data_IF_113146931064
#
_entry.id   IF_113146931064
#
_cell.length_a   1.000
_cell.length_b   1.000
_cell.length_c   1.000
_cell.angle_alpha   90.00
_cell.angle_beta   90.00
_cell.angle_gamma   90.00
#
_symmetry.space_group_name_H-M   'P 1'
#
loop_
_entity.id
_entity.type
_entity.pdbx_description
1 polymer ?
#
# COMPACT_ATOMS: atom_id res chain seq x y z
N UNK A 1 -6.25 -9.54 -2.46
CA UNK A 1 -5.62 -10.33 -3.79
C UNK A 1 -5.71 -8.86 -4.73
N UNK A 2 -4.71 -9.00 -5.61
CA UNK A 2 -4.70 -7.99 -6.96
C UNK A 2 -3.24 -7.79 -7.41
N UNK A 3 -3.49 -6.81 -8.31
CA UNK A 3 -2.00 -6.15 -9.22
C UNK A 3 -1.08 -5.59 -7.96
N UNK A 4 0.09 -5.83 -8.27
CA UNK A 4 1.05 -4.89 -7.63
C UNK A 4 0.92 -3.12 -8.26
N UNK A 5 1.21 -2.53 -6.99
CA UNK A 5 0.63 -1.09 -7.19
C UNK A 5 -0.83 -0.39 -6.67
N UNK A 6 -1.83 -1.37 -6.21
CA UNK A 6 -3.12 -1.06 -6.53
C UNK A 6 -3.64 -0.38 -4.79
N UNK A 7 -2.68 -0.28 -3.91
CA UNK A 7 -2.93 -0.11 -2.56
C UNK A 7 -3.35 -1.25 -1.78
N UNK A 8 -2.87 -2.13 -2.39
CA UNK A 8 -2.92 -3.32 -0.56
C UNK A 8 -2.34 -3.04 0.62
N UNK A 9 -1.16 -2.81 0.69
CA UNK A 9 -0.42 -2.44 1.55
C UNK A 9 -0.74 -0.85 2.34
N UNK A 10 -1.60 -0.26 1.48
CA UNK A 10 -1.35 1.41 2.04
C UNK A 10 -3.32 1.24 3.06
N UNK A 11 -4.21 0.09 2.43
CA UNK A 11 -5.08 -0.25 2.77
C UNK A 11 -4.92 -0.80 4.75
N UNK A 12 -3.86 -1.40 4.23
CA UNK A 12 -3.39 -2.25 5.88
C UNK A 12 -2.87 -0.88 6.74
N UNK A 13 -2.54 -0.23 6.54
CA UNK A 13 -1.59 1.21 6.84
C UNK A 13 -3.39 1.71 7.56
N UNK A 14 -3.73 2.47 6.41
CA UNK A 14 -4.91 2.86 6.68
C UNK A 14 -6.43 2.41 8.04
N UNK A 15 -6.25 0.90 8.04
CA UNK A 15 -6.60 0.30 8.86
C UNK A 15 -6.07 0.55 10.31
N UNK A 16 -4.89 0.12 10.23
CA UNK A 16 -4.08 0.41 11.55
C UNK A 16 -4.98 1.41 12.43
N UNK A 17 -4.76 2.95 11.48
CA UNK A 17 -4.88 3.99 11.82
C UNK A 17 -6.17 4.22 12.04
N UNK A 18 -7.16 3.71 11.51
CA UNK A 18 -8.79 3.99 11.68
C UNK A 18 -9.28 3.16 12.97
N UNK A 19 -8.35 2.05 13.35
CA UNK A 19 -9.04 1.20 14.52
C UNK A 19 -8.08 1.28 15.61
N UNK A 20 -6.79 1.74 15.36
CA UNK A 20 -6.02 1.85 16.80
C UNK A 20 -4.93 2.96 17.19
N UNK A 21 -5.86 4.16 16.45
CA UNK A 21 -5.34 5.77 16.22
C UNK A 21 -4.32 5.54 15.59
N UNK A 22 -3.04 4.72 15.42
CA UNK A 22 -2.08 4.73 14.40
C UNK A 22 -2.00 4.31 13.85
N UNK A 23 -0.81 4.89 12.63
CA UNK A 23 0.00 3.98 11.73
C UNK A 23 0.61 3.02 12.24
N UNK A 24 1.33 3.22 13.38
CA UNK A 24 2.60 2.47 13.97
C UNK A 24 2.09 1.08 14.53
N UNK A 25 0.54 0.98 14.89
CA UNK A 25 0.16 0.25 15.42
C UNK A 25 -0.09 -1.13 14.16
N UNK A 26 0.52 -1.47 12.96
CA UNK A 26 0.91 -1.80 12.02
C UNK A 26 2.13 -2.78 12.13
N UNK A 27 2.66 -3.96 12.36
CA UNK A 27 3.54 -4.86 12.13
C UNK A 27 4.03 -5.56 10.85
N UNK A 28 4.68 -5.48 10.25
CA UNK A 28 4.68 -5.56 8.62
C UNK A 28 5.31 -6.21 8.68
N UNK A 29 5.34 -7.45 7.89
CA UNK A 29 6.60 -8.47 7.89
C UNK A 29 6.20 -8.85 6.33
N UNK A 30 7.44 -9.21 5.15
CA UNK A 30 7.30 -9.11 3.97
C UNK A 30 7.87 -10.62 4.03
N UNK A 31 7.14 -11.64 3.62
CA UNK A 31 7.21 -12.78 3.28
C UNK A 31 8.47 -13.43 2.30
N UNK A 32 8.74 -12.51 1.19
CA UNK A 32 9.90 -12.56 0.96
C UNK A 32 11.41 -12.99 1.35
N UNK A 33 11.51 -12.22 2.96
CA UNK A 33 12.57 -12.82 3.70
C UNK A 33 12.37 -14.71 4.37
N UNK A 34 11.32 -15.22 3.96
CA UNK A 34 10.99 -16.09 4.88
C UNK A 34 10.53 -17.40 3.68
N UNK A 35 11.61 -17.08 2.46
CA UNK A 35 11.27 -18.31 1.45
C UNK A 35 12.18 -19.44 2.07
N UNK A 36 13.02 -20.01 2.98
CA UNK A 36 13.49 -20.44 3.65
C UNK A 36 13.40 -21.32 4.70
N UNK A 37 13.39 -22.94 5.20
CA UNK A 37 13.29 -23.00 6.29
C UNK A 37 13.81 -22.85 7.20
N UNK A 38 14.73 -22.06 7.17
CA UNK A 38 15.62 -21.25 8.84
C UNK A 38 15.03 -20.17 8.57
N UNK A 39 14.17 -19.05 8.22
CA UNK A 39 13.79 -18.15 7.91
C UNK A 39 12.47 -18.04 9.49
N UNK A 40 11.90 -19.31 9.06
CA UNK A 40 10.97 -19.42 9.69
C UNK A 40 11.22 -19.30 11.55
N UNK A 41 12.36 -19.72 11.98
CA UNK A 41 12.41 -19.60 13.15
C UNK A 41 13.12 -17.95 13.78
N UNK A 42 13.12 -16.89 13.26
CA UNK A 42 12.74 -15.69 13.01
C UNK A 42 11.82 -14.83 13.07
N UNK A 43 10.18 -16.01 12.64
CA UNK A 43 8.90 -15.50 13.09
C UNK A 43 8.52 -15.62 14.56
N UNK A 44 9.15 -17.07 15.07
CA UNK A 44 8.77 -17.33 16.21
C UNK A 44 10.02 -17.22 16.98
N UNK A 45 11.01 -17.18 16.88
CA UNK A 45 12.09 -17.13 17.77
C UNK A 45 12.90 -18.22 17.80
N UNK A 46 14.18 -18.45 17.45
CA UNK A 46 14.55 -19.67 17.62
C UNK A 46 14.81 -20.02 19.59
N UNK A 47 14.90 -21.43 18.98
CA UNK A 47 14.75 -22.38 20.22
C UNK A 47 15.95 -22.43 21.07
N UNK A 48 16.36 -22.75 22.51
CA UNK A 48 17.33 -22.46 23.49
C UNK A 48 18.86 -23.38 22.73
N UNK A 49 19.79 -22.86 22.87
CA UNK A 49 21.19 -22.99 22.59
C UNK A 49 21.13 -22.74 20.91
N UNK A 50 20.21 -22.34 20.09
CA UNK A 50 20.86 -21.48 18.81
C UNK A 50 21.11 -20.10 18.91
N UNK A 51 21.52 -19.63 17.96
CA UNK A 51 22.04 -18.02 17.44
C UNK A 51 20.29 -17.46 17.58
N UNK A 52 20.32 -16.35 18.03
CA UNK A 52 19.26 -15.09 18.29
C UNK A 52 18.19 -15.68 19.12
N UNK A 53 17.83 -16.57 20.19
CA UNK A 53 17.20 -17.43 20.94
C UNK A 53 17.03 -15.83 21.84
N UNK A 54 17.81 -15.15 22.43
CA UNK A 54 17.40 -14.14 23.27
C UNK A 54 17.07 -12.61 22.62
N UNK A 55 16.76 -12.79 21.24
CA UNK A 55 16.10 -11.95 20.47
C UNK A 55 14.35 -11.65 20.53
N UNK A 56 14.32 -13.38 20.31
CA UNK A 56 13.04 -13.88 20.77
C UNK A 56 12.01 -13.47 19.01
N UNK A 57 11.03 -14.41 18.41
CA UNK A 57 10.44 -14.13 17.17
C UNK A 57 10.52 -12.46 16.81
N UNK A 58 10.47 -12.12 15.53
CA UNK A 58 9.84 -10.79 15.08
C UNK A 58 8.29 -10.79 15.14
N UNK A 59 7.59 -11.77 15.06
CA UNK A 59 5.74 -11.74 14.87
C UNK A 59 5.65 -11.98 16.20
N UNK A 60 5.75 -12.91 17.07
CA UNK A 60 5.61 -13.15 18.30
C UNK A 60 6.04 -12.23 19.75
N UNK A 61 7.48 -11.12 19.19
CA UNK A 61 7.96 -10.36 20.03
C UNK A 61 6.22 -8.93 19.51
N UNK A 62 6.71 -8.84 18.41
CA UNK A 62 5.80 -7.64 17.76
C UNK A 62 4.10 -7.76 18.76
N UNK A 63 3.87 -8.58 18.39
CA UNK A 63 2.20 -9.10 18.35
C UNK A 63 2.47 -9.11 20.20
N UNK A 64 3.25 -9.40 21.21
CA UNK A 64 3.45 -9.23 22.16
C UNK A 64 3.52 -8.15 23.13
N UNK A 65 4.53 -7.32 22.14
CA UNK A 65 4.52 -5.85 22.57
C UNK A 65 3.45 -5.28 22.14
N UNK A 66 2.85 -5.17 21.46
CA UNK A 66 1.20 -4.72 20.88
C UNK A 66 0.86 -5.48 20.56
N UNK A 67 -0.75 -5.84 21.27
CA UNK A 67 -1.33 -7.15 21.20
C UNK A 67 -2.75 -6.53 20.14
N UNK A 68 -2.70 -5.15 20.24
CA UNK A 68 -3.68 -4.43 19.19
C UNK A 68 -3.08 -3.53 18.30
N UNK A 69 -3.09 -4.24 17.01
CA UNK A 69 -2.16 -3.96 16.25
C UNK A 69 -2.86 -4.80 14.65
N UNK A 70 -2.86 -4.24 13.26
CA UNK A 70 -2.90 -5.34 12.32
C UNK A 70 -1.62 -5.33 11.88
N UNK A 71 -1.49 -6.64 11.54
CA UNK A 71 -0.09 -7.78 11.08
C UNK A 71 -0.32 -8.03 9.73
N UNK A 72 0.30 -7.15 8.96
CA UNK A 72 0.48 -7.48 7.48
C UNK A 72 1.52 -8.41 7.28
N UNK A 73 0.90 -9.48 6.64
CA UNK A 73 2.10 -10.66 6.08
C UNK A 73 2.05 -10.37 4.40
N UNK A 74 3.51 -9.43 4.27
CA UNK A 74 3.23 -9.19 2.12
C UNK A 74 3.44 -10.33 1.42
N UNK A 75 3.35 -10.38 0.64
CA UNK A 75 3.53 -11.40 -0.39
C UNK A 75 3.91 -12.89 -0.14
N UNK A 76 2.76 -13.43 0.41
CA UNK A 76 1.95 -14.21 1.51
C UNK A 76 2.64 -15.72 0.56
N UNK A 77 2.53 -15.76 -1.03
CA UNK A 77 2.79 -16.61 -1.40
C UNK A 77 4.25 -17.12 -1.28
N UNK A 78 4.98 -16.54 -1.71
CA UNK A 78 6.76 -16.22 -1.68
C UNK A 78 6.70 -17.11 0.05
N UNK A 79 6.22 -17.35 0.91
CA UNK A 79 6.31 -18.12 2.16
C UNK A 79 7.03 -19.84 2.36
N UNK A 80 7.52 -19.99 2.70
CA UNK A 80 8.09 -21.19 2.91
C UNK A 80 6.80 -22.04 3.61
N UNK A 81 6.80 -23.20 3.23
CA UNK A 81 5.22 -23.91 3.39
C UNK A 81 5.29 -24.07 4.52
N UNK A 82 6.56 -23.75 5.92
CA UNK A 82 6.52 -24.20 7.50
C UNK A 82 5.96 -23.19 7.69
N UNK A 83 5.81 -21.76 7.24
CA UNK A 83 5.07 -20.62 7.88
C UNK A 83 4.05 -20.60 7.84
N UNK A 84 3.33 -21.29 6.53
CA UNK A 84 1.80 -21.80 6.80
C UNK A 84 1.41 -22.46 7.88
N UNK A 85 2.40 -23.23 8.04
CA UNK A 85 1.68 -23.94 9.87
C UNK A 85 1.77 -23.76 10.57
N UNK A 86 2.91 -22.37 10.78
CA UNK A 86 2.90 -21.29 11.90
C UNK A 86 1.43 -20.85 12.20
N UNK A 87 0.92 -20.08 10.74
CA UNK A 87 -0.11 -19.18 10.06
C UNK A 87 -1.80 -19.85 10.48
N UNK A 88 -1.70 -21.21 10.42
CA UNK A 88 -2.65 -22.20 10.94
C UNK A 88 -2.85 -22.40 12.25
N UNK A 89 -1.63 -22.00 13.01
CA UNK A 89 -1.79 -22.10 14.65
C UNK A 89 -2.63 -21.13 15.32
N UNK A 90 -2.14 -20.07 14.62
CA UNK A 90 -2.36 -18.36 14.63
C UNK A 90 -3.74 -18.09 14.28
N UNK A 91 -4.39 -18.71 13.44
CA UNK A 91 -5.73 -18.66 12.98
C UNK A 91 -6.64 -20.07 13.55
N UNK A 92 -6.45 -21.20 13.75
CA UNK A 92 -7.26 -21.53 14.42
C UNK A 92 -7.48 -21.33 16.25
N UNK A 93 -5.97 -21.16 16.61
CA UNK A 93 -6.36 -20.78 18.38
C UNK A 93 -6.36 -19.91 18.59
N UNK A 94 -6.15 -18.63 17.92
CA UNK A 94 -5.96 -17.24 18.37
C UNK A 94 -4.55 -17.14 18.98
N UNK A 95 -3.76 -17.97 19.19
CA UNK A 95 -2.44 -17.46 19.97
C UNK A 95 -1.49 -18.52 19.74
N UNK A 96 0.21 -18.49 19.87
CA UNK A 96 1.17 -18.80 18.85
C UNK A 96 2.18 -18.96 20.16
N UNK A 97 2.69 -20.04 20.27
CA UNK A 97 4.00 -20.32 21.11
C UNK A 97 5.12 -20.00 20.77
N UNK A 98 5.77 -19.47 21.24
CA UNK A 98 7.19 -18.30 20.74
C UNK A 98 8.25 -19.33 21.20
N UNK A 99 9.45 -19.26 20.64
CA UNK A 99 10.77 -20.24 20.62
C UNK A 99 11.50 -20.11 21.98
N UNK A 100 10.72 -19.61 22.97
CA UNK A 100 11.07 -19.67 24.31
C UNK A 100 9.59 -20.26 25.53
N UNK A 101 9.23 -20.60 24.66
CA UNK A 101 7.77 -21.28 25.29
C UNK A 101 6.78 -20.54 26.14
N UNK A 102 6.79 -18.95 25.61
CA UNK A 102 5.64 -17.85 25.89
C UNK A 102 4.07 -18.35 24.65
N UNK A 103 3.51 -18.83 25.12
CA UNK A 103 2.11 -18.24 24.24
C UNK A 103 1.93 -16.74 24.62
N UNK A 104 1.55 -16.53 23.18
CA UNK A 104 1.53 -14.76 22.88
C UNK A 104 0.32 -15.02 22.21
N UNK A 105 -0.86 -14.38 22.42
CA UNK A 105 -2.57 -14.10 22.13
C UNK A 105 -2.28 -13.07 20.94
N UNK A 106 -3.08 -13.62 19.62
CA UNK A 106 -3.11 -13.13 18.92
C UNK A 106 -4.60 -12.34 18.54
N UNK A 107 -5.38 -12.74 19.80
CA UNK A 107 -7.14 -12.85 19.75
C UNK A 107 -7.85 -10.90 19.63
N UNK A 108 -6.51 -10.25 20.04
CA UNK A 108 -6.66 -8.91 19.31
C UNK A 108 -6.06 -8.28 17.94
N UNK A 109 -5.16 -8.94 17.37
CA UNK A 109 -4.43 -8.55 16.42
C UNK A 109 -5.57 -8.52 14.87
N UNK A 110 -5.77 -8.05 13.94
CA UNK A 110 -6.14 -8.55 12.58
C UNK A 110 -4.92 -8.98 11.74
N UNK A 111 -5.18 -9.76 11.07
CA UNK A 111 -4.19 -10.65 10.49
C UNK A 111 -4.64 -10.45 8.77
N UNK A 112 -3.90 -9.57 8.24
CA UNK A 112 -4.06 -9.31 6.82
C UNK A 112 -2.46 -9.84 6.05
N UNK A 113 -3.14 -10.59 4.99
CA UNK A 113 -2.00 -11.40 4.01
C UNK A 113 -2.53 -10.91 2.25
N UNK A 114 -1.35 -9.85 2.02
CA UNK A 114 -1.13 -9.63 0.72
C UNK A 114 -0.88 -10.71 -0.24
N UNK A 115 -1.64 -10.53 -1.49
CA UNK A 115 -0.73 -11.42 -2.43
C UNK A 115 -1.00 -10.99 -3.68
N UNK A 116 -0.30 -11.48 -4.67
CA UNK A 116 -0.42 -11.12 -6.27
C UNK A 116 -0.83 -12.13 -7.17
N UNK A 117 -1.12 -13.13 -6.68
CA UNK A 117 -1.61 -14.32 -7.14
C UNK A 117 -2.90 -13.52 -7.70
N UNK A 118 -3.55 -14.73 -8.89
CA UNK A 118 -4.36 -14.33 -10.31
C UNK A 118 -4.47 -12.65 -10.38
N UNK A 119 -3.06 -12.08 -10.48
CA UNK A 119 -2.66 -10.81 -10.95
C UNK A 119 -3.21 -10.71 -12.28
N UNK A 120 -2.91 -11.99 -13.35
CA UNK A 120 -3.37 -11.64 -14.58
C UNK A 120 -4.78 -11.63 -15.00
N UNK A 121 -5.08 -12.81 -14.24
CA UNK A 121 -6.71 -12.96 -14.64
C UNK A 121 -7.69 -11.56 -14.19
N UNK A 122 -7.06 -10.90 -12.88
CA UNK A 122 -7.41 -9.70 -12.32
C UNK A 122 -7.80 -8.28 -13.32
N UNK A 123 -6.22 -8.39 -14.22
CA UNK A 123 -6.08 -7.75 -15.04
C UNK A 123 -7.25 -8.11 -16.64
N UNK A 124 -6.97 -9.25 -16.92
CA UNK A 124 -7.58 -9.63 -18.04
C UNK A 124 -9.11 -9.05 -17.58
N UNK A 125 -9.80 -9.50 -16.71
CA UNK A 125 -10.98 -9.35 -16.65
C UNK A 125 -11.93 -7.73 -16.47
N UNK A 126 -10.33 -6.91 -15.84
CA UNK A 126 -10.53 -5.62 -16.28
C UNK A 126 -10.98 -5.51 -17.36
N UNK A 127 -9.69 -5.51 -18.34
CA UNK A 127 -9.92 -4.99 -19.71
C UNK A 127 -11.13 -5.37 -20.41
N UNK A 128 -11.54 -6.89 -20.44
CA UNK A 128 -12.57 -7.48 -20.69
C UNK A 128 -13.92 -6.31 -20.54
N UNK A 129 -14.22 -6.30 -18.79
CA UNK A 129 -15.33 -5.19 -18.70
C UNK A 129 -15.08 -3.54 -19.29
N UNK A 130 -13.98 -2.99 -19.35
CA UNK A 130 -13.74 -1.76 -20.26
C UNK A 130 -14.35 -1.67 -21.36
N UNK A 131 -13.57 -3.03 -22.39
CA UNK A 131 -14.06 -2.54 -23.73
C UNK A 131 -15.54 -2.87 -23.89
N UNK A 132 -16.15 -3.84 -22.81
CA UNK A 132 -17.48 -3.65 -22.80
C UNK A 132 -18.91 -2.21 -22.18
N UNK A 133 -18.28 -2.01 -21.16
CA UNK A 133 -18.29 -0.49 -20.82
C UNK A 133 -18.81 0.53 -22.24
N UNK A 134 -17.32 0.59 -22.70
CA UNK A 134 -17.60 1.26 -23.92
C UNK A 134 -18.14 1.04 -25.14
N UNK A 135 -18.82 -0.56 -25.47
CA UNK A 135 -19.76 -1.19 -26.62
C UNK A 135 -21.07 -1.04 -25.80
N UNK A 136 -21.45 -0.46 -24.62
CA UNK A 136 -22.39 -0.74 -23.78
C UNK A 136 -23.08 0.95 -23.74
N UNK A 137 -22.40 2.11 -23.90
CA UNK A 137 -23.24 3.37 -24.04
C UNK A 137 -23.70 3.30 -25.22
N UNK A 138 -23.28 2.22 -26.05
CA UNK A 138 -24.26 2.45 -27.65
C UNK A 138 -24.95 1.43 -27.53
N UNK A 139 -26.03 0.82 -26.86
CA UNK A 139 -26.53 -0.71 -26.70
C UNK A 139 -27.38 -0.51 -25.42
N UNK A 140 -28.38 -0.13 -25.02
CA UNK A 140 -29.51 -0.20 -24.26
C UNK A 140 -29.47 -1.76 -23.49
N UNK A 141 -29.43 -1.97 -22.67
CA UNK A 141 -29.82 -3.47 -21.57
C UNK A 141 -28.39 -4.46 -21.80
N UNK A 142 -27.85 -4.27 -21.04
CA UNK A 142 -26.82 -5.78 -20.52
C UNK A 142 -27.49 -6.44 -20.10
N UNK A 143 -27.46 -7.72 -20.67
CA UNK A 143 -28.26 -8.81 -19.73
C UNK A 143 -27.69 -9.40 -18.53
N UNK A 144 -28.33 -8.98 -17.27
CA UNK A 144 -28.08 -9.62 -15.66
C UNK A 144 -27.20 -10.67 -16.00
N UNK A 145 -27.73 -11.32 -16.60
CA UNK A 145 -27.73 -12.77 -16.42
C UNK A 145 -25.99 -13.16 -17.37
N UNK A 146 -26.20 -12.28 -17.85
CA UNK A 146 -24.40 -12.51 -18.82
C UNK A 146 -23.51 -11.99 -17.76
N UNK A 147 -23.60 -10.79 -17.14
CA UNK A 147 -22.76 -10.03 -16.40
C UNK A 147 -22.52 -10.69 -15.10
N UNK A 148 -23.49 -11.46 -14.35
CA UNK A 148 -23.53 -12.43 -13.11
C UNK A 148 -22.42 -13.75 -13.54
N UNK A 149 -22.95 -14.00 -14.79
CA UNK A 149 -22.22 -15.28 -15.23
C UNK A 149 -20.75 -15.12 -15.32
N UNK A 150 -20.10 -14.18 -15.98
CA UNK A 150 -18.91 -13.92 -16.15
C UNK A 150 -18.33 -13.48 -14.68
N UNK A 151 -19.00 -12.91 -13.74
CA UNK A 151 -18.60 -12.65 -12.33
C UNK A 151 -18.23 -13.87 -11.48
N UNK A 152 -19.15 -14.89 -12.18
CA UNK A 152 -19.05 -16.30 -11.51
C UNK A 152 -17.88 -16.97 -12.00
N UNK A 153 -17.46 -17.10 -13.10
CA UNK A 153 -16.47 -17.57 -14.10
C UNK A 153 -15.30 -16.86 -13.89
N UNK A 154 -15.39 -15.54 -13.62
CA UNK A 154 -13.70 -15.00 -12.67
C UNK A 154 -13.62 -15.26 -11.29
N UNK A 155 -14.63 -15.20 -10.65
CA UNK A 155 -14.68 -15.91 -9.33
C UNK A 155 -13.85 -17.02 -9.12
N UNK A 156 -14.32 -18.09 -10.12
CA UNK A 156 -13.74 -19.51 -10.35
C UNK A 156 -12.51 -19.34 -10.20
N UNK A 157 -11.94 -18.47 -11.41
CA UNK A 157 -10.24 -18.67 -11.96
C UNK A 157 -9.71 -17.92 -10.57
N UNK A 158 -10.03 -17.28 -9.78
CA UNK A 158 -9.23 -16.58 -9.17
C UNK A 158 -9.01 -17.63 -7.82
N UNK A 159 -10.30 -18.74 -7.40
CA UNK A 159 -10.61 -19.62 -6.68
C UNK A 159 -9.18 -20.54 -7.15
N UNK A 160 -9.16 -21.17 -8.32
CA UNK A 160 -8.19 -22.21 -8.69
C UNK A 160 -7.21 -21.73 -9.03
N UNK A 161 -6.78 -20.64 -9.31
CA UNK A 161 -5.32 -20.29 -8.93
C UNK A 161 -4.92 -19.91 -7.43
N UNK A 162 -5.99 -20.15 -6.60
CA UNK A 162 -5.69 -20.05 -4.96
C UNK A 162 -5.09 -21.30 -4.58
N UNK A 163 -6.01 -22.35 -5.20
CA UNK A 163 -6.32 -23.45 -4.97
C UNK A 163 -4.91 -23.96 -5.22
N UNK A 164 -4.36 -24.00 -6.09
CA UNK A 164 -2.79 -23.94 -6.85
C UNK A 164 -1.89 -23.73 -6.35
N UNK A 165 -2.01 -22.57 -5.03
CA UNK A 165 -0.54 -22.38 -4.64
C UNK A 165 -1.19 -22.41 -2.95
N UNK A 166 -2.16 -22.58 -2.84
CA UNK A 166 -2.53 -22.70 -1.59
C UNK A 166 -3.27 -23.73 -0.92
N UNK A 167 -2.41 -24.85 0.64
CA UNK A 167 -3.51 -26.05 0.77
C UNK A 167 -4.94 -25.44 0.73
N UNK A 168 -5.71 -26.49 0.75
CA UNK A 168 -7.08 -25.96 1.43
C UNK A 168 -7.61 -25.99 2.54
N UNK A 169 -6.86 -26.55 3.48
CA UNK A 169 -6.83 -26.39 4.84
C UNK A 169 -6.29 -24.42 5.27
N UNK A 170 -5.79 -24.06 4.36
CA UNK A 170 -5.30 -22.78 4.93
C UNK A 170 -5.97 -21.54 4.65
N UNK A 171 -7.06 -22.21 3.58
CA UNK A 171 -7.67 -21.26 2.43
C UNK A 171 -9.11 -21.36 3.45
N UNK A 172 -9.41 -22.59 3.67
CA UNK A 172 -10.70 -22.50 5.12
C UNK A 172 -11.09 -21.67 6.08
N UNK A 173 -9.17 -21.22 6.56
CA UNK A 173 -9.31 -20.20 7.63
C UNK A 173 -9.31 -18.64 7.96
N UNK A 174 -9.47 -18.71 5.87
CA UNK A 174 -9.20 -17.14 5.34
C UNK A 174 -11.02 -16.39 6.06
N UNK A 175 -11.37 -15.67 6.35
CA UNK A 175 -12.44 -15.18 7.28
C UNK A 175 -12.73 -14.58 5.52
N UNK A 176 -12.19 -13.44 4.70
CA UNK A 176 -12.69 -12.72 3.73
C UNK A 176 -11.25 -13.03 2.46
N UNK A 177 -12.18 -12.97 1.43
CA UNK A 177 -10.70 -12.36 0.24
C UNK A 177 -11.20 -11.24 -0.51
N UNK A 178 -10.74 -10.62 -0.29
CA UNK A 178 -11.28 -8.91 -1.18
C UNK A 178 -9.81 -9.18 -2.18
N UNK A 179 -10.89 -8.91 -3.38
CA UNK A 179 -10.06 -8.54 -4.47
C UNK A 179 -9.66 -6.99 -5.17
N UNK A 180 -8.58 -6.62 -5.26
CA UNK A 180 -8.22 -5.05 -5.57
C UNK A 180 -8.15 -5.19 -7.11
N UNK A 181 -9.12 -4.06 -7.78
CA UNK A 181 -8.70 -3.78 -9.41
C UNK A 181 -7.82 -3.06 -9.62
N UNK A 182 -7.46 -3.21 -10.88
CA UNK A 182 -6.52 -2.52 -11.68
C UNK A 182 -6.57 -0.89 -11.02
N UNK A 183 -5.67 -0.40 -11.33
CA UNK A 183 -6.05 1.26 -11.04
C UNK A 183 -6.31 2.04 -12.57
N UNK A 184 -7.42 2.57 -12.62
CA UNK A 184 -7.62 3.80 -14.02
C UNK A 184 -6.53 4.88 -13.96
N UNK A 185 -6.31 5.35 -14.95
CA UNK A 185 -5.63 6.93 -14.87
C UNK A 185 -6.87 8.02 -14.27
N UNK A 186 -7.93 7.81 -13.61
CA UNK A 186 -8.79 8.79 -13.45
C UNK A 186 -9.06 8.30 -11.71
N UNK A 187 -8.32 7.38 -11.65
CA UNK A 187 -7.85 6.94 -10.00
C UNK A 187 -6.72 7.67 -9.41
N UNK A 188 -5.88 7.80 -10.41
CA UNK A 188 -4.71 8.23 -10.35
C UNK A 188 -4.71 9.90 -9.12
N UNK A 189 -5.67 10.69 -9.40
CA UNK A 189 -5.58 12.22 -8.95
C UNK A 189 -5.50 12.21 -7.82
N UNK A 190 -6.52 11.17 -7.62
CA UNK A 190 -6.97 10.69 -5.42
C UNK A 190 -5.74 10.78 -4.95
N UNK A 191 -4.90 10.00 -5.68
CA UNK A 191 -4.04 9.19 -5.14
C UNK A 191 -2.52 10.29 -4.98
N UNK A 192 -2.50 10.90 -6.19
CA UNK A 192 -1.42 12.05 -6.06
C UNK A 192 -1.59 13.03 -5.25
N UNK A 193 -2.91 13.34 -4.66
CA UNK A 193 -3.42 14.26 -3.83
C UNK A 193 -2.64 14.08 -2.37
N UNK A 194 -3.11 12.91 -2.21
CA UNK A 194 -2.87 11.97 -0.73
C UNK A 194 -1.35 11.97 -0.39
N UNK A 195 -0.58 11.26 -1.93
CA UNK A 195 0.70 11.63 -1.79
C UNK A 195 1.52 13.06 -1.33
N UNK A 196 1.07 13.71 -2.00
CA UNK A 196 1.33 15.63 -2.06
C UNK A 196 0.61 15.39 -0.64
N UNK A 197 -0.23 15.35 0.29
CA UNK A 197 -0.38 15.88 1.39
C UNK A 197 0.58 15.54 2.47
N UNK A 198 0.91 14.10 1.98
CA UNK A 198 2.74 13.86 2.64
C UNK A 198 4.00 14.85 2.96
N UNK A 199 4.05 15.04 1.85
CA UNK A 199 5.00 16.13 1.47
C UNK A 199 4.39 17.26 2.20
N UNK A 200 3.53 17.84 2.09
CA UNK A 200 2.69 18.87 3.16
C UNK A 200 2.72 18.50 4.63
N UNK A 201 3.27 18.36 4.88
CA UNK A 201 2.56 17.51 6.59
C UNK A 201 4.93 17.60 6.74
N UNK A 202 5.25 17.41 6.29
CA UNK A 202 6.68 17.32 6.16
C UNK A 202 7.79 18.82 6.15
N UNK A 203 6.14 19.42 5.75
CA UNK A 203 6.89 21.26 5.61
C UNK A 203 6.47 21.74 6.34
N UNK A 204 5.41 21.44 6.80
CA UNK A 204 4.58 22.40 7.94
C UNK A 204 4.80 22.60 9.37
N UNK A 205 6.59 21.52 9.83
CA UNK A 205 7.92 22.40 10.51
C UNK A 205 7.82 23.54 10.52
N UNK A 206 8.01 24.01 8.96
CA UNK A 206 8.73 25.14 8.81
C UNK A 206 7.83 25.86 8.41
N UNK A 207 6.65 25.54 8.45
CA UNK A 207 5.07 26.58 7.89
C UNK A 207 5.43 26.85 6.66
N UNK A 208 5.84 26.02 5.89
CA UNK A 208 5.92 26.39 4.38
C UNK A 208 4.82 25.48 3.69
N UNK A 209 3.95 26.51 2.78
CA UNK A 209 2.79 25.92 2.00
C UNK A 209 3.27 25.32 0.90
N UNK A 210 2.70 24.45 -0.14
CA UNK A 210 2.91 23.68 -1.22
C UNK A 210 1.55 23.68 -1.58
N UNK A 211 1.17 24.42 -2.67
CA UNK A 211 0.58 24.22 -3.82
C UNK A 211 1.27 23.44 -4.96
N UNK A 212 0.12 23.03 -5.73
CA UNK A 212 0.13 22.27 -7.01
C UNK A 212 -0.55 22.66 -8.18
N UNK A 213 -0.45 23.24 -9.50
CA UNK A 213 -1.31 23.82 -10.33
C UNK A 213 -2.36 22.31 -10.76
N UNK A 214 -3.21 22.31 -11.51
CA UNK A 214 -4.03 21.53 -12.08
C UNK A 214 -3.23 21.00 -12.86
N UNK A 215 -2.79 21.61 -14.06
CA UNK A 215 -2.06 21.06 -15.23
C UNK A 215 -0.71 19.98 -14.45
N UNK A 216 -0.28 20.33 -13.64
CA UNK A 216 1.16 19.71 -13.20
C UNK A 216 0.45 18.94 -12.43
N UNK A 217 -0.59 18.45 -11.70
CA UNK A 217 -1.47 17.81 -10.89
C UNK A 217 -2.02 16.38 -12.15
N UNK A 218 -2.56 16.67 -12.91
CA UNK A 218 -2.77 16.08 -14.33
C UNK A 218 -1.43 14.90 -14.97
N UNK A 219 -0.77 15.96 -15.03
CA UNK A 219 0.96 15.69 -15.53
C UNK A 219 1.36 14.20 -14.61
N UNK A 220 1.20 14.67 -13.14
CA UNK A 220 2.07 13.49 -12.05
C UNK A 220 0.74 12.40 -12.03
N UNK A 221 -0.25 12.38 -12.01
CA UNK A 221 -1.19 11.22 -12.33
C UNK A 221 -1.17 10.67 -13.74
N UNK A 222 -0.74 11.11 -15.06
CA UNK A 222 -0.19 10.73 -16.49
C UNK A 222 0.61 9.65 -16.41
N UNK A 223 2.05 10.48 -15.76
CA UNK A 223 3.38 10.52 -16.00
C UNK A 223 3.42 9.32 -14.65
N UNK A 224 3.07 9.24 -13.43
CA UNK A 224 2.62 8.56 -12.54
C UNK A 224 2.23 6.98 -12.46
N UNK A 225 1.93 6.86 -13.32
CA UNK A 225 0.61 5.63 -13.61
C UNK A 225 1.08 4.53 -14.65
N UNK A 226 1.33 3.46 -14.36
CA UNK A 226 1.85 2.36 -15.13
C UNK A 226 0.89 1.12 -15.00
N UNK A 227 0.39 1.02 -16.48
CA UNK A 227 -0.70 -0.15 -16.52
C UNK A 227 -0.02 -1.42 -15.87
N UNK A 228 0.89 -2.05 -15.59
CA UNK A 228 1.37 -3.05 -14.70
C UNK A 228 1.82 -2.66 -13.69
N UNK A 229 2.57 -1.94 -13.07
CA UNK A 229 2.90 -1.54 -11.58
C UNK A 229 2.10 -0.44 -10.71
N UNK A 230 0.92 -0.10 -11.85
CA UNK A 230 -0.02 0.75 -11.11
C UNK A 230 0.44 2.16 -10.35
N UNK A 231 0.22 2.74 -8.79
CA UNK A 231 0.79 3.85 -9.10
C UNK A 231 1.90 3.45 -8.14
N UNK A 232 2.54 2.87 -8.23
CA UNK A 232 4.07 2.35 -7.73
C UNK A 232 5.43 3.26 -8.52
N UNK A 233 5.32 3.80 -9.71
CA UNK A 233 6.01 4.91 -9.88
C UNK A 233 6.01 6.76 -9.18
N UNK A 234 4.79 6.33 -8.83
CA UNK A 234 4.33 7.89 -8.81
C UNK A 234 5.05 8.25 -7.55
N UNK A 235 5.28 7.47 -6.41
CA UNK A 235 5.92 7.70 -5.23
C UNK A 235 7.12 8.43 -5.53
N UNK A 236 8.12 7.87 -6.36
CA UNK A 236 9.03 8.17 -7.02
C UNK A 236 9.58 9.62 -7.86
N UNK A 237 8.07 9.37 -8.64
CA UNK A 237 7.40 10.77 -9.71
C UNK A 237 8.30 12.06 -8.62
N UNK A 238 6.61 11.98 -7.52
CA UNK A 238 6.43 12.98 -6.87
C UNK A 238 8.27 13.19 -5.61
N UNK A 239 9.12 11.96 -5.63
CA UNK A 239 10.30 12.59 -4.84
C UNK A 239 10.74 13.51 -5.80
N UNK A 240 11.10 12.92 -7.04
CA UNK A 240 12.28 13.66 -8.34
C UNK A 240 11.37 15.18 -8.23
N UNK A 241 10.60 15.40 -8.87
CA UNK A 241 9.59 16.77 -9.07
C UNK A 241 9.03 17.20 -8.27
N UNK A 242 9.32 16.88 -7.55
CA UNK A 242 8.38 17.80 -6.39
C UNK A 242 9.56 17.95 -4.82
N UNK A 243 9.86 17.15 -4.28
CA UNK A 243 10.39 16.99 -2.96
C UNK A 243 12.17 17.39 -3.24
N UNK A 244 12.78 16.80 -4.21
CA UNK A 244 13.46 17.04 -4.67
C UNK A 244 14.58 18.85 -5.39
N UNK A 245 12.99 19.39 -5.68
CA UNK A 245 13.29 20.60 -6.55
C UNK A 245 13.05 21.71 -5.22
N UNK A 246 12.37 21.10 -4.35
CA UNK A 246 11.67 21.79 -2.89
C UNK A 246 13.47 21.83 -2.29
N UNK A 247 14.23 20.70 -2.16
CA UNK A 247 15.08 20.50 -1.37
C UNK A 247 16.07 21.70 -2.03
N UNK A 248 16.17 21.17 -3.34
CA UNK A 248 17.51 22.18 -3.99
C UNK A 248 17.04 23.60 -3.95
N UNK A 249 15.84 24.20 -3.72
CA UNK A 249 15.69 25.45 -3.41
C UNK A 249 16.15 26.12 -2.34
N UNK A 250 15.72 24.94 -0.99
CA UNK A 250 16.38 25.13 -0.05
C UNK A 250 17.80 25.35 0.57
N UNK A 251 18.47 24.28 -0.39
CA UNK A 251 19.78 24.00 -0.53
C UNK A 251 20.94 25.45 -0.70
N UNK A 252 20.06 26.30 -2.15
CA UNK A 252 20.33 27.41 -2.73
C UNK A 252 20.11 28.34 -1.77
N UNK A 253 19.42 28.22 -0.76
CA UNK A 253 19.02 29.48 0.54
C UNK A 253 17.53 29.96 -0.04
N UNK A 254 16.63 29.91 -1.22
CA UNK A 254 15.93 30.44 -1.44
C UNK A 254 14.70 30.09 -1.28
N UNK A 255 14.30 29.39 -0.48
CA UNK A 255 13.36 28.64 0.88
C UNK A 255 13.57 29.28 2.15
N UNK A 256 12.96 29.82 2.75
CA UNK A 256 12.80 30.34 4.07
C UNK A 256 11.57 29.86 4.83
N UNK A 257 11.33 29.85 6.15
CA UNK A 257 10.72 29.78 6.71
C UNK A 257 9.38 30.81 6.58
N UNK A 258 7.63 30.09 6.22
CA UNK A 258 6.63 30.71 6.07
C UNK A 258 6.66 31.55 4.47
N UNK A 259 7.24 30.52 3.79
CA UNK A 259 7.32 30.21 2.38
C UNK A 259 6.29 29.56 1.45
N UNK A 260 5.60 30.18 0.44
CA UNK A 260 4.93 29.31 -0.15
C UNK A 260 5.74 28.85 -1.63
N UNK A 261 5.22 27.49 -1.89
CA UNK A 261 5.64 27.12 -3.07
C UNK A 261 4.83 26.17 -3.96
N UNK A 262 5.36 26.70 -5.04
CA UNK A 262 4.32 25.83 -6.43
C UNK A 262 4.51 25.49 -7.05
N UNK A 263 4.14 24.19 -7.35
CA UNK A 263 4.59 23.81 -8.35
C UNK A 263 4.01 23.15 -9.34
N UNK A 264 3.99 23.64 -10.97
CA UNK A 264 3.57 23.83 -11.99
C UNK A 264 4.01 23.13 -12.81
N UNK A 265 3.80 23.26 -14.42
CA UNK A 265 4.63 22.53 -15.53
C UNK A 265 4.98 23.46 -16.91
N UNK A 266 6.16 23.33 -17.41
CA UNK A 266 6.23 24.61 -18.51
C UNK A 266 5.54 24.11 -19.83
N UNK A 267 4.24 23.99 -20.30
CA UNK A 267 3.40 24.04 -21.13
C UNK A 267 4.26 24.01 -23.01
N UNK A 268 5.76 24.69 -22.56
CA UNK A 268 6.44 24.73 -23.97
C UNK A 268 7.43 23.53 -23.75
N UNK A 269 7.75 22.73 -22.79
CA UNK A 269 8.82 22.39 -22.52
C UNK A 269 8.36 20.81 -21.67
N UNK A 270 7.11 20.87 -21.32
CA UNK A 270 6.56 19.62 -20.49
C UNK A 270 7.29 19.46 -19.04
N UNK A 271 8.01 20.33 -18.78
CA UNK A 271 8.86 20.07 -17.35
C UNK A 271 8.46 20.60 -16.15
N UNK A 272 8.26 20.30 -15.40
CA UNK A 272 8.28 20.58 -14.09
C UNK A 272 8.79 21.86 -13.51
N UNK A 273 8.23 22.70 -13.06
CA UNK A 273 8.72 23.62 -12.34
C UNK A 273 8.31 24.15 -10.91
N UNK A 274 9.27 24.85 -9.92
CA UNK A 274 9.38 24.80 -8.94
C UNK A 274 9.21 26.61 -8.08
N UNK A 275 8.25 26.88 -8.22
CA UNK A 275 8.34 28.22 -7.40
C UNK A 275 8.21 29.08 -6.48
N UNK A 276 9.62 29.47 -5.63
CA UNK A 276 9.33 29.79 -4.10
C UNK A 276 9.24 31.40 -3.94
N UNK A 277 7.96 31.87 -3.29
CA UNK A 277 8.14 32.99 -3.19
C UNK A 277 8.20 33.14 -1.89
N UNK A 278 8.85 34.55 -0.91
CA UNK A 278 9.49 34.75 0.22
C UNK A 278 7.84 34.70 0.99
N UNK A 279 7.89 34.63 2.38
CA UNK A 279 7.35 34.14 3.36
C UNK A 279 6.76 36.17 3.14
N UNK A 280 5.56 37.04 2.95
CA UNK A 280 4.85 37.89 2.94
C UNK A 280 5.75 38.74 4.64
N UNK A 281 6.37 40.11 4.11
CA UNK A 281 6.42 40.32 5.08
C UNK A 281 5.42 41.44 5.69
N UNK A 282 4.69 40.95 7.11
CA UNK A 282 3.56 41.66 7.08
C UNK A 282 4.16 43.14 8.22
N UNK A 283 5.04 43.01 8.15
CA UNK A 283 5.97 44.27 9.12
C UNK A 283 5.88 45.50 7.69
N UNK A 284 5.78 45.43 6.43
CA UNK A 284 5.80 46.14 5.56
C UNK A 284 4.35 46.40 5.14
N UNK A 285 3.48 46.36 5.43
CA UNK A 285 2.09 46.96 5.56
C UNK A 285 2.55 48.54 6.34
N UNK A 286 2.32 49.80 4.68
CA UNK A 286 2.02 50.91 5.42
C UNK A 286 0.54 50.96 6.72
N UNK A 287 1.38 51.22 7.91
CA UNK A 287 0.03 51.64 9.09
C UNK A 287 -0.74 52.80 8.14
N UNK A 288 -1.96 52.66 8.00
CA UNK A 288 -2.64 53.71 7.42
C UNK A 288 -3.86 54.14 8.64
#
# INVERSE_FOLDING_TARGET
LGPTGVGKTELAKALAEYLFDSEKAMVRIDMSEYMEKFSVQRLIGAPPGYVGYDEGGQLTEAVRRKPYSVVLLDEIEKAHPDVFNVLLQVLDDGRLTDGQGRVVSFKNAIIIMTSNIASQEIRDFAKENESMGEMMEGMMKADVATASKKLAEFTNRIQDSLRATFKPEFLNRIDDIITFKPLSIESMEPIVKLQLEDVRRRLADRHVSLDVTPAALEHLSIDGFDPVYGARPLKRLIQREVVDRIADAAVRGKLLDRSHVLIDIDDTAGDYTCHVEAPLDLDALPLE
#
